data_IF_616223024296
#
_entry.id   IF_616223024296
#
_cell.length_a   1.000
_cell.length_b   1.000
_cell.length_c   1.000
_cell.angle_alpha   90.00
_cell.angle_beta   90.00
_cell.angle_gamma   90.00
#
_symmetry.space_group_name_H-M   'P 1'
#
loop_
_entity.id
_entity.type
_entity.pdbx_description
1 polymer ?
#
# COMPACT_ATOMS: atom_id res chain seq x y z
N UNK A 1 -12.19 11.91 2.32
CA UNK A 1 -11.53 10.83 3.03
C UNK A 1 -10.49 10.20 2.58
N UNK A 2 -9.89 9.35 3.11
CA UNK A 2 -8.63 9.08 2.75
C UNK A 2 -8.77 7.77 1.97
N UNK A 3 -9.27 7.77 0.60
CA UNK A 3 -9.72 6.36 -0.02
C UNK A 3 -8.51 5.40 -0.86
N UNK A 4 -8.24 4.21 -0.08
CA UNK A 4 -6.87 3.47 -0.78
C UNK A 4 -7.45 2.91 -2.41
N UNK A 5 -6.75 3.21 -3.14
CA UNK A 5 -6.49 2.53 -4.66
C UNK A 5 -6.87 0.84 -4.17
N UNK A 6 -6.70 0.07 -5.38
CA UNK A 6 -6.58 -0.97 -5.47
C UNK A 6 -5.34 -1.76 -5.27
N UNK A 7 -5.51 -2.76 -4.06
CA UNK A 7 -4.47 -3.39 -3.45
C UNK A 7 -3.83 -4.49 -4.25
N UNK A 8 -3.52 -4.06 -5.39
CA UNK A 8 -2.67 -5.19 -6.05
C UNK A 8 -1.43 -5.06 -6.87
N UNK A 9 -0.77 -6.23 -7.35
CA UNK A 9 0.43 -6.02 -7.49
C UNK A 9 1.01 -6.27 -8.95
N UNK A 10 1.88 -5.96 -9.58
CA UNK A 10 2.22 -5.84 -10.84
C UNK A 10 1.50 -7.23 -11.87
N UNK A 11 1.60 -8.26 -11.42
CA UNK A 11 1.36 -9.50 -11.92
C UNK A 11 -0.37 -9.58 -11.74
N UNK A 12 -1.08 -8.82 -11.26
CA UNK A 12 -2.84 -9.02 -11.22
C UNK A 12 -3.05 -9.86 -9.57
N UNK A 13 -2.06 -9.87 -9.19
CA UNK A 13 -2.53 -10.52 -7.88
C UNK A 13 -2.74 -9.78 -6.81
N UNK A 14 -2.85 -10.27 -5.01
CA UNK A 14 -3.02 -8.74 -4.13
C UNK A 14 -1.60 -8.63 -3.65
N UNK A 15 -1.65 -7.22 -3.54
CA UNK A 15 -0.11 -6.67 -2.97
C UNK A 15 0.13 -7.45 -1.90
N UNK A 16 1.43 -7.70 -1.37
CA UNK A 16 1.80 -8.14 -0.13
C UNK A 16 2.52 -7.33 0.70
N UNK A 17 3.18 -7.76 1.75
CA UNK A 17 3.82 -6.84 2.69
C UNK A 17 5.09 -6.56 2.08
N UNK A 18 5.23 -4.91 2.38
CA UNK A 18 6.45 -4.59 1.82
C UNK A 18 7.32 -4.82 3.43
N UNK A 19 6.92 -3.92 4.47
CA UNK A 19 8.32 -4.35 5.54
C UNK A 19 6.97 -4.23 6.93
N UNK A 20 7.21 -4.51 7.93
CA UNK A 20 6.62 -4.66 9.17
C UNK A 20 7.32 -4.15 10.12
N UNK A 21 8.64 -4.13 9.62
CA UNK A 21 9.60 -3.94 11.03
C UNK A 21 10.62 -3.48 10.21
N UNK A 22 11.04 -2.68 9.99
CA UNK A 22 10.45 -1.03 10.27
C UNK A 22 8.91 -1.12 9.58
N UNK A 23 7.84 -0.36 9.76
CA UNK A 23 6.25 -0.06 9.43
C UNK A 23 6.79 0.55 8.48
N UNK A 24 6.37 0.28 6.76
CA UNK A 24 6.28 1.07 6.27
C UNK A 24 4.80 1.45 6.05
N UNK A 25 4.64 2.44 4.48
CA UNK A 25 3.53 2.67 3.34
C UNK A 25 2.95 3.80 3.84
N UNK A 26 2.28 4.34 2.77
CA UNK A 26 1.69 5.90 3.31
C UNK A 26 0.67 6.18 4.65
N UNK A 27 0.08 4.51 4.14
CA UNK A 27 -1.13 4.62 5.40
C UNK A 27 -0.53 3.52 6.33
N UNK A 28 0.81 3.63 6.47
CA UNK A 28 1.56 2.92 7.73
C UNK A 28 0.84 1.27 8.19
N UNK A 29 0.29 0.78 6.76
CA UNK A 29 0.19 -0.76 6.70
C UNK A 29 0.91 -1.61 6.65
N UNK A 30 1.95 -1.52 6.40
CA UNK A 30 3.26 -2.31 6.04
C UNK A 30 3.00 -2.39 4.05
N UNK A 31 2.27 -2.12 3.76
CA UNK A 31 2.04 -2.45 2.24
C UNK A 31 2.46 -0.95 1.43
N UNK A 32 3.05 -1.68 0.22
CA UNK A 32 3.10 -0.16 -0.62
C UNK A 32 1.46 0.14 -1.40
N UNK A 33 0.01 0.54 -0.19
CA UNK A 33 -0.77 1.25 -0.87
C UNK A 33 -0.28 2.70 -0.99
N UNK A 34 -1.34 3.14 -1.59
CA UNK A 34 -1.44 4.52 -2.36
C UNK A 34 -2.53 4.82 -2.61
N UNK A 35 -2.82 6.52 -2.88
CA UNK A 35 -4.16 7.12 -3.15
C UNK A 35 -4.04 8.42 -3.74
N UNK A 36 -4.58 9.21 -4.18
CA UNK A 36 -4.40 10.33 -5.38
C UNK A 36 -3.79 11.29 -3.10
N UNK A 37 -3.56 11.56 -2.36
CA UNK A 37 -2.91 11.91 -1.76
C UNK A 37 -1.84 11.76 -1.44
N UNK A 38 -1.10 10.90 -2.32
CA UNK A 38 0.22 10.28 -2.08
C UNK A 38 1.08 10.92 -2.98
N UNK A 39 1.36 12.15 -3.59
CA UNK A 39 1.91 12.91 -4.37
C UNK A 39 3.30 13.28 -4.21
#
# INVERSE_FOLDING_TARGET
MMQKDQSINVLGGPLSPCSMAPLTGFFRDGHCNTCAQDA
#
